data_IF_964568861293
#
_entry.id   IF_964568861293
#
_cell.length_a   1.000
_cell.length_b   1.000
_cell.length_c   1.000
_cell.angle_alpha   90.00
_cell.angle_beta   90.00
_cell.angle_gamma   90.00
#
_symmetry.space_group_name_H-M   'P 1'
#
loop_
_entity.id
_entity.type
_entity.pdbx_description
1 polymer ?
#
# COMPACT_ATOMS: atom_id res chain seq x y z
N UNK A 1 18.94 6.94 -2.21
CA UNK A 1 17.72 6.34 -1.78
C UNK A 1 16.66 6.29 -2.38
N UNK A 2 15.20 5.59 -2.94
CA UNK A 2 14.27 5.89 -3.98
C UNK A 2 13.10 6.04 -3.19
N UNK A 3 11.90 6.58 -2.83
CA UNK A 3 10.81 6.26 -2.65
C UNK A 3 9.88 6.58 -3.29
N UNK A 4 8.79 6.38 -2.95
CA UNK A 4 7.23 7.10 -3.33
C UNK A 4 6.05 7.54 -2.35
N UNK A 5 5.59 8.72 -2.56
CA UNK A 5 4.87 9.21 -1.34
C UNK A 5 3.38 8.82 -1.73
N UNK A 6 2.75 7.80 -1.05
CA UNK A 6 1.49 7.22 -1.08
C UNK A 6 0.49 7.59 -0.40
N UNK A 7 -0.87 7.95 -1.04
CA UNK A 7 -1.55 8.91 -0.15
C UNK A 7 -2.49 7.93 0.75
N UNK A 8 -3.21 8.01 1.57
CA UNK A 8 -4.28 6.96 1.88
C UNK A 8 -4.93 6.27 1.40
N UNK A 9 -5.98 7.37 -0.09
CA UNK A 9 -6.62 7.78 -0.93
C UNK A 9 -6.27 8.54 -1.95
N UNK A 10 -6.56 8.56 -3.30
CA UNK A 10 -6.98 9.46 -4.20
C UNK A 10 -8.02 9.02 -4.45
N UNK A 11 -8.37 10.48 -5.11
CA UNK A 11 -9.77 10.80 -5.84
C UNK A 11 -9.18 11.22 -6.87
N UNK A 12 -10.30 10.93 -8.05
CA UNK A 12 -9.73 11.67 -9.39
C UNK A 12 -11.11 11.95 -9.33
N UNK A 13 -11.27 13.84 -9.91
CA UNK A 13 -13.21 13.89 -10.29
C UNK A 13 -12.94 14.45 -11.57
N UNK A 14 -13.49 14.26 -12.70
CA UNK A 14 -13.48 14.83 -14.11
C UNK A 14 -14.96 15.25 -13.77
N UNK A 15 -14.68 16.16 -15.12
CA UNK A 15 -15.80 16.90 -15.45
C UNK A 15 -15.83 16.61 -17.00
N UNK A 16 -17.30 16.70 -17.30
CA UNK A 16 -17.74 16.82 -19.00
C UNK A 16 -18.52 17.53 -19.11
N UNK A 17 -18.03 18.78 -19.90
CA UNK A 17 -18.52 19.74 -19.96
C UNK A 17 -18.87 19.96 -21.61
N UNK A 18 -20.31 20.40 -21.81
CA UNK A 18 -20.88 20.42 -23.26
C UNK A 18 -21.45 21.96 -23.51
N UNK A 19 -21.29 22.88 -23.68
CA UNK A 19 -21.31 24.46 -23.72
C UNK A 19 -21.75 24.84 -22.07
N UNK A 20 -23.44 25.02 -21.31
CA UNK A 20 -23.97 25.36 -20.29
C UNK A 20 -23.86 24.02 -19.57
N UNK A 21 -24.04 22.57 -19.91
CA UNK A 21 -24.04 21.26 -19.63
C UNK A 21 -23.18 20.89 -18.82
N UNK A 22 -23.00 20.40 -17.55
CA UNK A 22 -21.55 19.56 -16.88
C UNK A 22 -22.50 18.28 -15.97
N UNK A 23 -21.43 17.49 -16.66
CA UNK A 23 -21.66 16.16 -16.17
C UNK A 23 -19.87 15.73 -14.85
N UNK A 24 -20.44 15.53 -13.63
CA UNK A 24 -19.18 15.12 -12.71
C UNK A 24 -19.12 14.11 -12.37
N UNK A 25 -17.84 13.61 -12.68
CA UNK A 25 -17.57 11.84 -12.23
C UNK A 25 -16.80 11.73 -11.14
N UNK A 26 -16.85 10.83 -10.35
CA UNK A 26 -16.08 10.06 -9.55
C UNK A 26 -14.92 9.32 -9.99
N UNK A 27 -13.83 9.34 -10.25
CA UNK A 27 -13.63 8.00 -10.78
C UNK A 27 -12.14 7.22 -10.01
N UNK A 28 -12.72 6.33 -9.39
CA UNK A 28 -12.08 5.28 -8.47
C UNK A 28 -10.67 4.32 -9.12
N UNK A 29 -9.78 4.71 -8.43
CA UNK A 29 -8.69 3.79 -9.19
C UNK A 29 -8.53 2.65 -8.33
N UNK A 30 -8.96 1.02 -8.67
CA UNK A 30 -8.37 0.13 -7.69
C UNK A 30 -7.37 0.09 -7.16
N UNK A 31 -6.35 0.50 -7.66
CA UNK A 31 -4.69 0.85 -7.50
C UNK A 31 -4.01 2.00 -7.72
N UNK A 32 -3.45 3.06 -7.17
CA UNK A 32 -2.98 3.82 -7.05
C UNK A 32 -0.77 3.54 -7.67
N UNK A 33 -0.49 3.69 -8.53
CA UNK A 33 0.94 3.93 -8.85
C UNK A 33 1.90 5.48 -9.20
N UNK A 34 1.79 5.57 -7.83
CA UNK A 34 2.86 6.89 -7.62
C UNK A 34 4.32 6.82 -8.28
N UNK A 35 5.07 8.28 -8.59
CA UNK A 35 6.32 7.62 -9.43
C UNK A 35 7.43 7.61 -8.61
N UNK A 36 8.61 6.97 -8.50
CA UNK A 36 9.62 6.58 -8.12
C UNK A 36 10.54 8.14 -7.90
N UNK A 37 10.58 8.66 -6.22
CA UNK A 37 11.17 9.91 -6.51
C UNK A 37 12.67 9.67 -5.49
N UNK A 38 13.52 10.68 -5.37
CA UNK A 38 14.83 10.35 -4.18
C UNK A 38 14.87 11.68 -3.77
N UNK A 39 16.05 11.73 -3.40
CA UNK A 39 16.73 13.01 -2.24
C UNK A 39 16.70 14.37 -3.52
N UNK A 40 16.92 13.79 -4.23
CA UNK A 40 17.52 14.82 -5.61
C UNK A 40 16.34 15.11 -6.31
N UNK A 41 15.09 14.77 -5.81
CA UNK A 41 13.65 15.18 -6.68
C UNK A 41 13.00 16.54 -6.29
N UNK A 42 14.10 17.08 -4.84
CA UNK A 42 13.04 18.47 -4.06
C UNK A 42 14.14 18.66 -3.27
N UNK A 43 14.60 19.83 -3.35
CA UNK A 43 15.13 20.30 -2.15
C UNK A 43 15.28 20.34 -0.93
N UNK A 44 13.54 19.90 -0.47
CA UNK A 44 13.20 19.76 0.78
C UNK A 44 14.20 18.34 1.21
N UNK A 45 14.25 17.56 0.09
CA UNK A 45 14.89 16.60 0.56
C UNK A 45 16.21 15.91 0.11
N UNK A 46 16.92 16.99 -0.03
CA UNK A 46 18.61 16.71 -0.07
C UNK A 46 19.11 16.60 0.97
N UNK A 47 18.61 17.11 2.00
CA UNK A 47 19.63 16.77 3.27
C UNK A 47 18.88 15.37 3.92
N UNK A 48 18.12 14.64 3.50
CA UNK A 48 17.42 13.15 4.32
C UNK A 48 18.15 12.14 3.68
N UNK A 49 18.95 11.41 4.67
CA UNK A 49 19.62 10.44 4.76
C UNK A 49 18.45 9.00 4.99
N UNK A 50 17.38 9.39 5.45
CA UNK A 50 16.91 8.06 6.00
C UNK A 50 14.90 8.44 5.42
N UNK A 51 14.86 7.08 5.62
CA UNK A 51 12.79 7.20 4.41
C UNK A 51 11.81 7.83 6.14
N UNK A 52 12.24 7.86 7.56
CA UNK A 52 12.06 8.30 8.23
C UNK A 52 11.81 10.17 8.01
N UNK A 53 13.44 10.63 7.89
CA UNK A 53 13.95 11.68 7.71
C UNK A 53 12.76 12.36 6.71
N UNK A 54 12.72 11.85 5.51
CA UNK A 54 11.65 12.19 4.12
C UNK A 54 10.02 11.86 4.66
N UNK A 55 9.60 11.04 5.45
CA UNK A 55 8.26 10.78 5.98
C UNK A 55 8.00 12.23 7.17
N UNK A 56 9.27 12.72 8.01
CA UNK A 56 8.71 13.53 8.78
C UNK A 56 8.59 15.08 8.29
N UNK A 57 9.62 15.48 6.74
CA UNK A 57 9.45 16.74 6.23
C UNK A 57 8.29 16.76 5.26
N UNK A 58 7.35 15.28 4.45
CA UNK A 58 6.44 15.00 4.00
C UNK A 58 5.33 15.76 4.93
N UNK A 59 5.63 14.74 6.14
CA UNK A 59 4.19 15.06 7.39
C UNK A 59 4.23 16.70 7.68
N UNK A 60 5.54 17.74 8.01
CA UNK A 60 5.64 18.29 8.49
C UNK A 60 5.44 19.99 7.16
N UNK A 61 5.18 19.52 5.75
CA UNK A 61 4.67 20.21 4.84
C UNK A 61 3.37 20.16 4.48
N UNK A 62 2.63 19.06 4.43
CA UNK A 62 1.61 18.67 4.50
C UNK A 62 0.47 19.08 5.56
N UNK A 63 1.22 19.31 6.74
CA UNK A 63 0.15 20.28 8.06
C UNK A 63 0.38 21.54 7.97
N UNK A 64 0.92 21.86 6.95
CA UNK A 64 0.70 23.80 6.41
C UNK A 64 -0.09 23.75 5.36
N UNK A 65 -0.22 22.85 4.30
CA UNK A 65 -1.81 22.82 3.45
C UNK A 65 -2.53 23.31 3.84
N UNK A 66 -4.14 23.73 2.96
CA UNK A 66 -5.11 23.97 3.19
C UNK A 66 -5.87 22.45 2.96
N UNK A 67 -6.93 21.68 3.86
CA UNK A 67 -7.45 21.37 2.96
C UNK A 67 -8.13 21.81 1.53
N UNK A 68 -8.75 20.96 0.99
CA UNK A 68 -9.76 21.24 0.42
C UNK A 68 -11.23 21.63 0.97
N UNK A 69 -11.43 21.35 1.92
CA UNK A 69 -12.84 21.51 3.07
C UNK A 69 -12.67 22.98 3.55
N UNK A 70 -10.93 23.55 3.57
CA UNK A 70 -10.90 24.60 4.59
C UNK A 70 -10.42 25.90 3.53
N UNK A 71 -10.24 25.37 1.68
CA UNK A 71 -9.99 26.32 1.12
C UNK A 71 -11.46 27.25 0.90
N UNK A 72 -11.46 28.84 0.87
CA UNK A 72 -12.28 29.55 0.62
C UNK A 72 -12.94 30.13 -0.80
N UNK A 73 -11.49 29.89 -2.06
CA UNK A 73 -11.73 30.38 -3.29
C UNK A 73 -12.13 28.85 -3.94
N UNK A 74 -13.14 28.22 -3.24
CA UNK A 74 -13.19 27.44 -4.21
C UNK A 74 -13.95 27.44 -5.08
N UNK A 75 -13.41 26.54 -6.24
CA UNK A 75 -14.52 26.15 -7.35
C UNK A 75 -15.80 25.39 -7.16
N UNK A 76 -16.29 25.05 -8.23
CA UNK A 76 -17.46 23.93 -8.37
C UNK A 76 -16.98 22.64 -7.50
N UNK A 77 -15.63 22.45 -7.86
CA UNK A 77 -15.23 21.28 -7.17
C UNK A 77 -15.10 20.83 -5.75
N UNK A 78 -14.22 21.66 -5.37
CA UNK A 78 -14.24 22.20 -3.70
C UNK A 78 -15.31 22.64 -2.96
N UNK A 79 -16.17 22.79 -3.82
CA UNK A 79 -17.63 22.83 -3.47
C UNK A 79 -18.58 20.91 -3.14
N UNK A 80 -18.12 20.28 -3.80
CA UNK A 80 -18.80 19.24 -3.59
C UNK A 80 -18.03 18.53 -2.27
N UNK A 81 -16.58 19.15 -2.19
CA UNK A 81 -15.82 18.26 -1.17
C UNK A 81 -16.29 19.38 0.33
N UNK A 82 -17.48 20.67 0.49
CA UNK A 82 -17.79 20.85 1.75
C UNK A 82 -18.17 20.29 2.61
N UNK A 83 -19.53 19.25 2.19
CA UNK A 83 -20.60 18.78 2.67
C UNK A 83 -20.08 17.08 3.00
N UNK A 84 -18.68 16.98 2.42
CA UNK A 84 -17.98 15.55 2.34
C UNK A 84 -17.68 15.58 3.99
N UNK A 85 -17.68 13.99 4.34
CA UNK A 85 -17.32 13.51 5.66
C UNK A 85 -16.08 13.21 5.73
N UNK A 86 -15.30 13.35 4.43
CA UNK A 86 -13.85 13.06 4.51
C UNK A 86 -12.93 14.02 4.82
N UNK A 87 -11.95 14.56 5.85
CA UNK A 87 -10.91 15.17 6.07
C UNK A 87 -9.58 14.98 5.71
N UNK A 88 -9.28 15.99 5.90
CA UNK A 88 -7.49 16.19 5.20
C UNK A 88 -7.41 15.63 3.83
N UNK A 89 -8.39 16.03 3.04
CA UNK A 89 -8.21 15.89 1.34
C UNK A 89 -7.39 17.34 0.63
N UNK A 90 -6.48 16.73 0.25
CA UNK A 90 -5.86 18.20 -0.47
C UNK A 90 -5.67 17.82 -2.27
N UNK A 91 -5.98 19.17 -2.40
CA UNK A 91 -5.31 19.15 -4.02
C UNK A 91 -4.26 18.52 -4.62
N UNK A 92 -3.74 17.62 -5.19
CA UNK A 92 -2.76 17.08 -5.74
C UNK A 92 -1.92 18.36 -5.79
N UNK A 93 -1.83 19.12 -7.01
CA UNK A 93 -0.92 20.69 -7.66
C UNK A 93 -0.81 20.84 -6.67
N UNK A 94 -1.43 21.46 -5.51
CA UNK A 94 -1.11 22.29 -4.54
C UNK A 94 -0.56 21.68 -3.31
N UNK A 95 -0.40 20.16 -3.31
CA UNK A 95 0.87 19.29 -2.59
C UNK A 95 2.08 19.14 -3.72
N UNK A 96 1.85 18.88 -4.65
CA UNK A 96 2.65 18.99 -5.61
C UNK A 96 3.74 20.56 -5.31
N UNK A 97 2.98 21.69 -5.81
CA UNK A 97 3.75 22.86 -5.38
C UNK A 97 4.51 23.04 -3.72
N UNK A 98 3.80 22.36 -2.90
CA UNK A 98 3.96 22.61 -1.09
C UNK A 98 5.32 21.75 -1.31
N UNK A 99 5.28 20.74 -1.46
CA UNK A 99 6.79 19.85 -1.48
C UNK A 99 7.67 19.96 -2.71
N UNK A 100 7.67 21.03 -3.44
CA UNK A 100 8.41 21.27 -4.59
C UNK A 100 8.75 20.21 -5.40
N UNK A 101 7.81 19.68 -5.77
CA UNK A 101 7.71 18.20 -6.97
C UNK A 101 7.16 18.92 -7.90
N UNK A 102 7.44 18.34 -9.24
CA UNK A 102 6.20 18.37 -9.78
C UNK A 102 5.22 17.71 -9.62
N UNK A 103 3.78 17.99 -9.78
CA UNK A 103 2.72 17.53 -9.73
C UNK A 103 2.17 16.20 -10.47
N UNK A 104 3.08 16.47 -11.72
CA UNK A 104 2.71 14.75 -12.57
C UNK A 104 3.21 13.09 -11.42
N UNK A 105 4.63 13.61 -10.89
CA UNK A 105 4.89 12.60 -10.13
C UNK A 105 3.24 11.92 -8.92
N UNK A 106 2.96 12.55 -8.84
CA UNK A 106 1.99 12.76 -7.83
C UNK A 106 0.79 12.12 -8.26
N UNK A 107 0.35 12.11 -9.79
CA UNK A 107 -0.71 11.85 -10.52
C UNK A 107 -0.25 9.57 -10.52
N UNK A 108 -1.30 9.09 -10.98
CA UNK A 108 -1.50 8.17 -10.64
C UNK A 108 -1.32 7.83 -12.31
N UNK A 109 0.54 6.37 -12.30
CA UNK A 109 0.82 6.33 -14.12
C UNK A 109 0.36 5.23 -14.52
N UNK A 110 -0.31 4.36 -13.74
CA UNK A 110 -0.83 2.91 -14.22
C UNK A 110 -2.28 2.98 -13.49
N UNK A 111 -3.13 2.69 -14.51
CA UNK A 111 -4.76 1.84 -14.62
C UNK A 111 -4.34 0.12 -14.58
N UNK A 112 -4.43 -0.79 -13.38
CA UNK A 112 -4.16 -2.15 -13.25
C UNK A 112 -5.83 -2.63 -12.50
N UNK A 113 -6.50 -2.29 -13.42
CA UNK A 113 -7.87 -3.15 -12.99
C UNK A 113 -8.96 -2.53 -12.21
N UNK A 114 -10.34 -2.59 -11.93
CA UNK A 114 -11.19 -2.19 -10.98
C UNK A 114 -11.80 -1.02 -11.37
N UNK A 115 -11.35 0.36 -12.35
CA UNK A 115 -12.31 1.65 -12.26
C UNK A 115 -13.47 1.14 -12.12
N UNK A 116 -13.83 1.65 -11.17
CA UNK A 116 -15.55 2.07 -11.08
C UNK A 116 -15.68 3.37 -10.68
N UNK A 117 -16.99 4.14 -11.33
CA UNK A 117 -17.41 5.73 -11.63
C UNK A 117 -18.43 5.83 -11.37
N UNK A 118 -18.47 6.78 -10.71
CA UNK A 118 -20.21 7.56 -9.76
C UNK A 118 -20.60 8.73 -10.79
N UNK A 119 -21.29 9.08 -10.65
CA UNK A 119 -22.20 10.59 -11.41
C UNK A 119 -22.23 11.29 -10.14
N UNK A 120 -21.67 12.06 -9.50
CA UNK A 120 -21.20 12.67 -8.43
C UNK A 120 -22.22 13.82 -8.66
N UNK A 121 -22.71 14.83 -10.05
CA UNK A 121 -23.26 15.98 -9.78
C UNK A 121 -23.88 15.97 -11.16
N UNK A 122 -24.62 16.60 -11.91
CA UNK A 122 -24.77 16.49 -13.02
C UNK A 122 -25.80 18.58 -13.07
N UNK A 123 -25.47 19.50 -14.06
CA UNK A 123 -26.18 20.97 -14.05
C UNK A 123 -26.19 20.95 -15.65
N UNK A 124 -27.35 21.68 -15.38
CA UNK A 124 -28.22 21.91 -16.93
C UNK A 124 -28.22 20.75 -18.10
N UNK A 125 -28.01 19.75 -17.64
CA UNK A 125 -28.22 18.22 -17.67
C UNK A 125 -30.07 17.58 -17.87
N UNK A 126 -30.55 17.53 -18.58
CA UNK A 126 -32.39 17.27 -18.98
C UNK A 126 -32.16 15.75 -18.61
N UNK A 127 -33.44 14.90 -17.95
CA UNK A 127 -33.32 13.35 -17.81
C UNK A 127 -33.39 12.64 -19.71
N UNK A 128 -33.83 13.99 -20.11
CA UNK A 128 -33.94 13.66 -21.89
C UNK A 128 -32.70 13.28 -22.37
N UNK A 129 -31.65 14.49 -22.19
CA UNK A 129 -30.31 14.77 -22.45
C UNK A 129 -29.41 13.24 -22.01
N UNK A 130 -29.64 13.09 -20.41
CA UNK A 130 -29.03 11.63 -20.02
C UNK A 130 -29.18 10.52 -20.48
N UNK A 131 -30.73 9.93 -20.70
CA UNK A 131 -31.44 8.98 -21.83
C UNK A 131 -31.00 9.11 -23.24
N UNK A 132 -30.48 10.36 -23.83
CA UNK A 132 -29.79 10.04 -25.19
C UNK A 132 -29.08 8.79 -25.32
N UNK A 133 -29.58 8.10 -26.72
CA UNK A 133 -28.30 6.87 -26.92
C UNK A 133 -27.42 7.48 -27.91
N UNK A 134 -26.69 7.32 -27.32
CA UNK A 134 -24.97 7.46 -28.28
C UNK A 134 -24.44 6.38 -28.64
N UNK A 135 -24.53 6.49 -29.91
CA UNK A 135 -23.99 5.00 -31.28
C UNK A 135 -22.05 5.34 -30.76
N UNK A 136 -21.39 4.01 -30.54
CA UNK A 136 -20.15 4.27 -30.61
C UNK A 136 -20.06 2.87 -31.46
N UNK A 137 -19.67 2.63 -32.74
CA UNK A 137 -19.15 1.44 -33.32
C UNK A 137 -20.37 0.55 -33.25
N UNK A 138 -21.47 0.77 -33.28
CA UNK A 138 -22.41 -0.10 -33.16
C UNK A 138 -22.83 -0.63 -32.00
N UNK A 139 -22.27 -0.31 -30.90
CA UNK A 139 -22.82 0.32 -29.53
C UNK A 139 -23.61 1.46 -29.09
N UNK A 140 -24.55 0.81 -28.91
CA UNK A 140 -25.76 2.02 -28.01
C UNK A 140 -25.68 1.73 -26.61
N UNK A 141 -25.51 3.28 -26.18
CA UNK A 141 -25.02 3.59 -24.86
C UNK A 141 -25.70 4.66 -24.58
N UNK A 142 -26.50 5.16 -23.18
CA UNK A 142 -26.59 6.39 -22.86
C UNK A 142 -25.70 7.43 -22.63
N UNK A 143 -26.45 8.27 -22.44
CA UNK A 143 -25.55 9.45 -21.77
C UNK A 143 -24.89 9.18 -20.12
N UNK A 144 -25.99 9.10 -19.46
CA UNK A 144 -25.96 8.52 -17.92
C UNK A 144 -24.81 7.54 -17.93
N UNK A 145 -24.97 6.12 -18.97
CA UNK A 145 -24.41 4.82 -18.79
C UNK A 145 -22.64 5.09 -18.80
N UNK A 146 -22.95 5.88 -20.53
CA UNK A 146 -20.97 6.32 -20.56
C UNK A 146 -20.65 6.89 -19.92
N UNK A 147 -21.22 8.34 -18.61
CA UNK A 147 -20.66 9.12 -17.46
C UNK A 147 -20.22 7.53 -16.60
N UNK A 148 -21.26 7.29 -16.20
CA UNK A 148 -21.25 6.03 -14.77
C UNK A 148 -19.95 5.33 -15.21
N UNK A 149 -19.85 4.72 -16.49
CA UNK A 149 -18.51 3.70 -16.63
C UNK A 149 -17.27 4.11 -17.61
N UNK A 150 -17.52 6.36 -17.08
CA UNK A 150 -16.28 6.59 -17.77
C UNK A 150 -15.75 6.41 -18.96
N UNK A 151 -16.51 6.56 -20.01
CA UNK A 151 -16.47 6.31 -21.10
C UNK A 151 -15.97 7.43 -21.96
N UNK A 152 -14.62 8.01 -21.63
CA UNK A 152 -14.62 9.60 -22.04
C UNK A 152 -14.25 9.36 -23.64
N UNK A 153 -14.11 8.37 -24.48
CA UNK A 153 -14.09 8.31 -25.78
C UNK A 153 -15.56 8.98 -26.37
N UNK A 154 -16.50 7.83 -25.88
CA UNK A 154 -17.89 8.26 -25.91
C UNK A 154 -18.48 9.55 -25.95
N UNK A 155 -18.19 10.23 -24.63
CA UNK A 155 -18.38 11.29 -24.70
C UNK A 155 -18.22 12.72 -25.18
N UNK A 156 -16.22 12.34 -25.44
CA UNK A 156 -15.82 13.28 -26.36
C UNK A 156 -16.44 13.08 -27.76
N UNK A 157 -16.55 12.18 -28.42
CA UNK A 157 -17.34 11.99 -29.74
C UNK A 157 -18.94 13.14 -29.96
N UNK A 158 -19.27 12.85 -28.62
CA UNK A 158 -20.69 13.40 -28.84
C UNK A 158 -20.19 14.77 -28.55
N UNK A 159 -19.48 15.29 -27.72
CA UNK A 159 -18.42 17.08 -28.03
C UNK A 159 -18.38 17.26 -26.67
N UNK A 160 -18.24 16.35 -25.79
CA UNK A 160 -18.09 16.48 -24.11
C UNK A 160 -16.54 17.01 -24.25
N UNK A 161 -15.97 17.97 -23.36
CA UNK A 161 -14.75 18.27 -23.21
C UNK A 161 -14.46 17.74 -21.66
N UNK A 162 -13.28 16.64 -21.22
CA UNK A 162 -12.83 16.13 -20.18
C UNK A 162 -11.69 17.46 -19.71
N UNK A 163 -12.20 17.88 -18.23
CA UNK A 163 -11.01 18.15 -17.12
C UNK A 163 -11.15 17.34 -16.42
N UNK A 164 -10.11 16.89 -15.25
CA UNK A 164 -9.71 15.92 -14.34
C UNK A 164 -8.90 16.56 -13.26
N UNK A 165 -9.18 16.68 -12.33
CA UNK A 165 -8.67 16.80 -10.93
C UNK A 165 -8.77 15.99 -10.02
N UNK A 166 -7.04 15.77 -9.60
CA UNK A 166 -6.85 14.90 -8.65
C UNK A 166 -6.59 15.06 -6.82
N UNK A 167 -7.10 14.58 -6.36
CA UNK A 167 -6.94 15.25 -4.46
C UNK A 167 -6.25 13.54 -3.98
N UNK A 168 -5.57 13.67 -2.89
CA UNK A 168 -4.84 12.90 -2.10
C UNK A 168 -5.63 13.40 -0.73
N UNK A 169 -5.84 11.70 0.01
CA UNK A 169 -6.45 11.95 1.43
C UNK A 169 -5.06 11.59 2.28
N UNK A 170 -4.81 12.48 3.27
CA UNK A 170 -3.48 12.17 4.43
C UNK A 170 -4.21 10.63 5.18
N UNK A 171 -3.09 10.28 6.31
CA UNK A 171 -1.50 10.55 5.83
C UNK A 171 -1.41 10.24 4.51
N UNK A 172 -0.40 11.17 4.40
CA UNK A 172 0.60 10.70 2.94
C UNK A 172 2.04 9.39 3.90
N UNK A 173 2.06 8.69 2.55
CA UNK A 173 2.78 7.59 3.57
C UNK A 173 3.81 7.71 2.52
N UNK A 174 5.37 8.11 3.08
CA UNK A 174 6.78 7.26 2.48
C UNK A 174 7.12 5.69 2.38
N UNK A 175 6.95 5.14 1.03
CA UNK A 175 7.52 3.95 0.79
C UNK A 175 8.74 4.25 0.05
N UNK A 176 9.77 3.24 0.73
CA UNK A 176 11.07 3.17 0.33
C UNK A 176 10.77 2.20 -1.02
N UNK A 177 11.88 2.08 -2.02
CA UNK A 177 11.82 1.57 -2.83
C UNK A 177 12.72 0.65 -2.93
N UNK A 178 12.95 -0.58 -3.30
CA UNK A 178 14.28 -1.69 -3.36
C UNK A 178 14.38 -1.35 -4.81
N UNK A 179 15.76 -1.05 -4.62
CA UNK A 179 16.08 -1.97 -5.93
C UNK A 179 15.74 -3.76 -6.20
N UNK A 180 15.68 -4.21 -7.71
CA UNK A 180 15.71 -5.32 -7.75
C UNK A 180 16.58 -6.77 -7.06
N UNK A 181 18.01 -6.15 -7.18
CA UNK A 181 18.66 -6.84 -6.05
C UNK A 181 18.24 -6.61 -4.45
N UNK A 182 18.26 -5.54 -3.97
CA UNK A 182 17.24 -5.62 -2.46
C UNK A 182 16.24 -6.18 -2.51
N UNK A 183 15.02 -5.92 -3.24
CA UNK A 183 13.91 -7.50 -3.26
C UNK A 183 14.24 -8.31 -3.38
N UNK A 184 15.36 -8.88 -4.15
CA UNK A 184 15.02 -10.45 -4.26
C UNK A 184 16.45 -10.78 -2.90
N UNK A 185 17.00 -9.74 -2.20
CA UNK A 185 17.66 -10.15 -1.03
C UNK A 185 16.72 -10.47 0.15
N UNK A 186 15.48 -9.16 0.01
CA UNK A 186 14.70 -9.06 1.06
C UNK A 186 13.62 -10.53 1.08
N UNK A 187 13.36 -10.79 -0.34
CA UNK A 187 12.46 -11.90 -0.67
C UNK A 187 12.88 -13.55 0.03
N UNK A 188 14.22 -13.22 -0.75
CA UNK A 188 15.54 -14.32 0.27
C UNK A 188 15.51 -14.44 1.25
N UNK A 189 15.36 -13.68 2.19
CA UNK A 189 15.51 -13.34 3.87
C UNK A 189 14.88 -14.23 4.47
N UNK A 190 15.26 -15.50 5.32
CA UNK A 190 14.45 -15.91 6.35
C UNK A 190 13.40 -15.54 6.92
N UNK A 191 13.60 -13.99 7.75
CA UNK A 191 12.64 -13.51 8.01
C UNK A 191 10.98 -12.90 7.28
N UNK A 192 11.51 -12.52 5.95
CA UNK A 192 10.29 -12.19 4.73
C UNK A 192 9.32 -13.38 4.86
N UNK A 193 10.18 -14.63 4.68
CA UNK A 193 9.62 -16.08 3.93
C UNK A 193 8.74 -16.33 5.22
N UNK A 194 9.14 -16.24 6.64
CA UNK A 194 8.88 -16.42 7.84
C UNK A 194 7.26 -16.02 8.18
N UNK A 195 7.63 -14.53 7.79
CA UNK A 195 6.64 -13.82 8.21
C UNK A 195 5.34 -14.06 7.12
N UNK A 196 5.55 -14.56 5.83
CA UNK A 196 4.48 -15.23 4.89
C UNK A 196 4.00 -16.79 5.19
N UNK A 197 4.61 -17.33 6.15
CA UNK A 197 3.90 -18.39 6.19
C UNK A 197 3.77 -18.61 7.88
N UNK A 198 2.51 -19.27 7.57
CA UNK A 198 1.46 -19.28 8.92
C UNK A 198 1.87 -20.56 9.66
N UNK A 199 2.40 -21.60 8.70
CA UNK A 199 2.42 -22.87 9.69
C UNK A 199 3.93 -22.62 10.21
N UNK A 200 4.71 -22.10 9.63
CA UNK A 200 6.17 -21.72 10.33
C UNK A 200 5.85 -21.09 11.83
N UNK A 201 5.09 -20.07 11.60
CA UNK A 201 4.68 -18.90 12.57
C UNK A 201 4.19 -19.58 13.69
N UNK A 202 3.12 -20.53 13.24
CA UNK A 202 2.61 -21.30 14.39
C UNK A 202 2.92 -22.37 15.20
N UNK A 203 4.29 -22.85 14.38
CA UNK A 203 5.26 -23.84 15.06
C UNK A 203 6.55 -23.22 15.90
N UNK A 204 6.68 -22.28 15.24
CA UNK A 204 7.74 -21.24 16.22
C UNK A 204 7.16 -20.54 17.26
N UNK A 205 5.59 -20.05 17.38
CA UNK A 205 5.57 -20.05 18.92
C UNK A 205 4.91 -20.97 19.45
N UNK A 206 4.74 -22.13 19.28
CA UNK A 206 5.04 -23.47 20.20
C UNK A 206 6.53 -23.70 20.86
N UNK A 207 7.70 -23.63 19.85
CA UNK A 207 9.16 -23.74 20.33
C UNK A 207 9.22 -22.50 20.94
N UNK A 208 9.01 -20.93 21.34
CA UNK A 208 8.97 -19.63 21.97
C UNK A 208 8.52 -20.34 23.16
N UNK A 209 7.20 -20.67 23.09
CA UNK A 209 6.82 -20.91 24.42
C UNK A 209 7.17 -22.07 25.12
N UNK A 210 8.14 -23.23 24.46
CA UNK A 210 8.73 -24.18 25.49
C UNK A 210 10.16 -23.44 25.71
N UNK A 211 10.72 -22.69 25.00
CA UNK A 211 11.87 -22.16 25.77
C UNK A 211 11.52 -20.81 26.15
N UNK A 212 10.44 -20.12 26.78
CA UNK A 212 10.49 -18.81 27.94
C UNK A 212 11.00 -19.36 28.74
N UNK A 213 10.57 -20.71 29.12
CA UNK A 213 11.11 -21.11 30.79
C UNK A 213 12.77 -21.29 30.37
N UNK A 214 12.89 -21.18 31.89
CA UNK A 214 14.51 -21.12 32.06
C UNK A 214 15.35 -22.47 31.22
N UNK A 215 14.47 -23.50 31.28
CA UNK A 215 14.68 -25.10 31.88
C UNK A 215 12.99 -25.66 31.77
N UNK A 216 12.95 -26.08 30.39
CA UNK A 216 11.46 -26.95 29.54
C UNK A 216 11.64 -28.16 30.54
N UNK A 217 10.64 -28.79 30.60
CA UNK A 217 10.31 -30.07 31.24
C UNK A 217 10.70 -30.99 29.82
N UNK A 218 11.54 -32.14 30.81
CA UNK A 218 11.62 -33.29 29.49
C UNK A 218 10.43 -34.18 29.08
N UNK A 219 9.62 -34.08 29.20
CA UNK A 219 8.13 -34.75 28.98
C UNK A 219 7.85 -33.29 27.75
N UNK A 220 8.04 -32.41 27.99
CA UNK A 220 7.60 -31.19 27.25
C UNK A 220 8.01 -30.78 25.94
N UNK A 221 9.26 -31.50 26.03
CA UNK A 221 10.48 -31.47 24.80
C UNK A 221 10.09 -32.64 23.96
N UNK A 222 9.88 -34.02 24.79
CA UNK A 222 9.31 -34.42 23.83
C UNK A 222 7.95 -34.69 23.10
N UNK A 223 6.89 -34.31 23.65
CA UNK A 223 6.02 -34.09 23.41
C UNK A 223 5.79 -32.80 22.31
N UNK A 224 6.68 -32.12 22.29
CA UNK A 224 6.89 -31.10 21.47
C UNK A 224 7.41 -31.49 19.58
N UNK A 225 8.82 -32.11 20.30
CA UNK A 225 9.19 -33.50 19.26
C UNK A 225 8.38 -34.11 18.28
N UNK A 226 7.59 -34.93 18.96
CA UNK A 226 6.63 -35.62 18.79
C UNK A 226 5.86 -35.33 17.59
N UNK A 227 5.32 -33.85 18.19
CA UNK A 227 4.19 -32.98 17.15
C UNK A 227 4.97 -32.00 16.02
N UNK A 228 6.04 -31.99 16.24
CA UNK A 228 7.40 -31.32 14.72
C UNK A 228 7.80 -32.80 13.83
N UNK A 229 7.42 -33.60 14.37
CA UNK A 229 8.10 -34.80 13.20
C UNK A 229 7.16 -35.18 11.97
N UNK A 230 5.90 -34.07 12.62
CA UNK A 230 4.60 -34.39 11.31
C UNK A 230 4.85 -33.35 10.46
N UNK A 231 5.85 -32.63 10.91
CA UNK A 231 5.56 -31.09 10.33
C UNK A 231 6.59 -31.28 9.24
N UNK A 232 6.26 -29.92 7.66
CA UNK A 232 7.24 -30.29 6.67
C UNK A 232 8.48 -29.74 6.94
N UNK A 233 9.26 -30.37 6.24
CA UNK A 233 10.74 -30.06 6.65
C UNK A 233 10.67 -28.48 6.01
N UNK A 234 10.42 -27.97 4.80
CA UNK A 234 10.80 -26.58 4.37
C UNK A 234 10.04 -25.63 5.76
N UNK A 235 8.66 -26.18 6.20
CA UNK A 235 8.93 -25.36 7.65
C UNK A 235 9.47 -25.28 8.74
N UNK A 236 10.24 -26.02 8.86
CA UNK A 236 11.05 -26.71 9.69
C UNK A 236 12.93 -25.94 9.15
N UNK A 237 13.03 -25.45 7.93
CA UNK A 237 14.26 -25.07 7.76
C UNK A 237 13.89 -24.04 7.67
N UNK A 238 13.01 -23.66 7.36
CA UNK A 238 12.35 -21.65 7.09
C UNK A 238 12.65 -21.44 8.63
N UNK A 239 12.26 -21.92 9.84
CA UNK A 239 12.35 -21.56 11.30
C UNK A 239 13.49 -21.53 11.69
N UNK A 240 14.67 -22.44 11.39
CA UNK A 240 15.43 -22.96 11.88
C UNK A 240 16.48 -21.43 11.25
N UNK A 241 16.51 -20.93 9.66
CA UNK A 241 17.30 -20.25 9.26
C UNK A 241 16.53 -18.56 10.41
N UNK A 242 15.33 -18.82 10.20
CA UNK A 242 15.14 -17.75 10.84
C UNK A 242 15.35 -17.07 12.36
N UNK A 243 15.40 -18.33 13.37
CA UNK A 243 15.87 -18.12 14.29
C UNK A 243 17.46 -17.75 14.35
N UNK A 244 18.49 -18.35 13.07
CA UNK A 244 19.94 -18.15 13.04
C UNK A 244 19.78 -16.87 12.65
N UNK A 245 19.45 -16.31 11.91
CA UNK A 245 19.13 -14.61 11.37
C UNK A 245 18.96 -14.12 12.00
N UNK A 246 17.77 -14.18 13.26
CA UNK A 246 17.71 -13.17 14.50
C UNK A 246 18.65 -13.19 15.35
N UNK A 247 19.51 -14.59 15.49
CA UNK A 247 20.65 -14.51 16.91
C UNK A 247 21.32 -13.63 16.76
N UNK A 248 21.46 -12.40 17.93
CA UNK A 248 22.81 -11.71 18.22
C UNK A 248 21.83 -10.30 17.95
N UNK A 249 20.60 -10.12 17.24
CA UNK A 249 19.59 -8.73 16.88
C UNK A 249 19.34 -8.56 18.40
N UNK A 250 19.18 -6.95 18.13
CA UNK A 250 18.52 -6.60 19.62
C UNK A 250 17.15 -6.18 19.67
N UNK A 251 16.37 -6.36 20.55
CA UNK A 251 14.80 -6.15 20.90
C UNK A 251 14.71 -5.78 22.14
N UNK A 252 14.12 -4.63 21.84
CA UNK A 252 13.30 -3.93 23.37
C UNK A 252 12.49 -4.69 23.95
N UNK A 253 12.93 -4.97 25.25
CA UNK A 253 12.35 -5.85 26.18
C UNK A 253 12.01 -5.24 27.65
N UNK A 254 11.15 -4.62 28.59
CA UNK A 254 11.15 -4.45 29.84
C UNK A 254 11.95 -3.38 30.40
N UNK A 255 11.49 -2.16 29.26
CA UNK A 255 12.72 -1.13 29.86
C UNK A 255 14.07 -1.06 29.50
N UNK A 256 14.61 -2.08 28.38
CA UNK A 256 15.79 -1.71 27.68
C UNK A 256 15.85 -2.45 26.40
N UNK A 257 17.25 -2.49 25.82
CA UNK A 257 17.39 -2.93 24.73
C UNK A 257 18.50 -4.62 24.86
N UNK A 258 18.30 -5.48 24.82
CA UNK A 258 18.63 -6.89 24.95
C UNK A 258 19.01 -7.58 23.39
N UNK A 259 19.86 -8.43 23.54
CA UNK A 259 20.42 -9.10 22.43
C UNK A 259 19.74 -10.13 22.54
N UNK A 260 19.18 -10.80 21.63
CA UNK A 260 17.92 -12.13 21.05
C UNK A 260 19.17 -13.24 21.32
N UNK A 261 18.68 -14.07 22.15
CA UNK A 261 19.68 -15.30 22.14
C UNK A 261 18.86 -16.43 21.72
N UNK A 262 19.32 -17.14 20.71
CA UNK A 262 17.77 -18.47 20.40
C UNK A 262 19.01 -19.82 20.16
N UNK A 263 19.88 -19.75 20.96
CA UNK A 263 21.17 -20.71 20.70
C UNK A 263 20.04 -22.31 21.36
N UNK A 264 19.44 -22.33 22.09
CA UNK A 264 18.61 -23.49 22.59
C UNK A 264 17.74 -23.77 21.78
N UNK A 265 16.96 -23.03 20.75
CA UNK A 265 15.82 -22.95 19.77
C UNK A 265 16.57 -23.74 18.67
N UNK A 266 17.60 -23.13 18.06
CA UNK A 266 18.80 -23.77 17.36
C UNK A 266 19.06 -24.71 17.18
N UNK A 267 19.62 -25.24 18.68
CA UNK A 267 20.08 -26.48 18.76
C UNK A 267 19.11 -27.42 18.76
N UNK A 268 18.09 -27.41 19.49
CA UNK A 268 16.94 -27.95 19.52
C UNK A 268 16.16 -28.26 17.91
N UNK A 269 16.10 -27.78 17.18
CA UNK A 269 15.90 -27.66 15.90
C UNK A 269 16.73 -28.82 14.86
N UNK A 270 18.38 -28.22 15.11
CA UNK A 270 18.92 -29.00 14.20
C UNK A 270 19.06 -30.24 14.83
N UNK A 271 19.26 -30.85 15.92
CA UNK A 271 18.81 -32.33 16.89
C UNK A 271 17.96 -32.92 15.98
N UNK A 272 16.11 -32.23 15.89
CA UNK A 272 15.06 -32.73 15.32
C UNK A 272 15.11 -32.87 14.11
N UNK A 273 15.75 -32.33 13.00
CA UNK A 273 15.99 -32.93 11.79
C UNK A 273 16.91 -33.89 11.47
N UNK A 274 18.50 -33.77 12.51
CA UNK A 274 18.98 -34.97 12.24
C UNK A 274 18.49 -36.66 12.75
N UNK A 275 17.62 -36.34 13.24
CA UNK A 275 16.87 -37.36 13.63
C UNK A 275 16.10 -37.74 12.76
N UNK A 276 14.97 -36.73 12.17
CA UNK A 276 14.15 -37.25 10.83
C UNK A 276 15.43 -38.09 9.83
N UNK A 277 16.21 -37.36 9.37
CA UNK A 277 17.14 -37.77 8.32
C UNK A 277 17.54 -38.92 8.55
N UNK A 278 17.73 -39.57 10.10
CA UNK A 278 18.15 -41.05 10.00
C UNK A 278 16.58 -42.21 10.34
N UNK A 279 16.06 -41.87 10.10
CA UNK A 279 14.46 -42.61 10.28
C UNK A 279 13.96 -42.47 8.88
N UNK A 280 14.46 -41.78 8.21
CA UNK A 280 14.03 -41.71 6.51
C UNK A 280 15.18 -42.88 5.90
N UNK A 281 16.19 -43.22 6.40
CA UNK A 281 17.26 -43.95 6.36
C UNK A 281 16.87 -45.36 6.61
N UNK A 282 15.78 -45.49 7.17
CA UNK A 282 16.18 -46.71 7.98
C UNK A 282 14.71 -47.41 7.56
N UNK A 283 13.78 -46.80 6.52
CA UNK A 283 12.55 -47.29 5.86
C UNK A 283 13.25 -48.04 4.38
#
# INVERSE_FOLDING_TARGET
MKFKIVPTRQYDISKFTKGEQEIWVHVNWGYCEADELNVYSSDLFENCTSIEQVQKVVDDTVSKCKTVTKNTDLDNYEEYWKDSLETDVYDSAELGEALKLDYEVLLNTTSSGGTNCEIIFHKNVSDEEFNKELDNDGEIITLEDAANIWRDEVLSNDGWLESTDTYYQAPLKVVNVLSEKEQAELEASAEYQFNKNESAKRWASKINILFMDKKPETTEVEKLQKQLSNVKQEDLDLILRYYEQKHGDTEFKGGGIKKIDNNKKIEFLKNLKQQKSKEIRVN
#
